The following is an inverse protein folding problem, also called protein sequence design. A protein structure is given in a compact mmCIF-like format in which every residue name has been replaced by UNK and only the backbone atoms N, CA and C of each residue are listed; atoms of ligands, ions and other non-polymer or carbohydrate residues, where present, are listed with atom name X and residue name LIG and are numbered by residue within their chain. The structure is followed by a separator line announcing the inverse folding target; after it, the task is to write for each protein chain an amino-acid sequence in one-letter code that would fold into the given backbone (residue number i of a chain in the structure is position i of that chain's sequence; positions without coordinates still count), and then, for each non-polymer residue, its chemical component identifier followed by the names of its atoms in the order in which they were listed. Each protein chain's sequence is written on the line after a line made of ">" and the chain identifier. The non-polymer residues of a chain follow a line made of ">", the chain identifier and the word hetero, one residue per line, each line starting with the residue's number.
data_IF_546263342559
#
_entry.id   IF_546263342559
#
_cell.length_a   1.000
_cell.length_b   1.000
_cell.length_c   1.000
_cell.angle_alpha   90.00
_cell.angle_beta   90.00
_cell.angle_gamma   90.00
#
_symmetry.space_group_name_H-M   'P 1'
#
loop_
_entity.id
_entity.type
_entity.pdbx_description
1 polymer ?
#
# COMPACT_ATOMS: atom_id res chain seq x y z
N UNK A 1 57.35 -47.89 -25.55
CA UNK A 1 57.56 -46.42 -26.11
C UNK A 1 55.96 -45.98 -26.49
N UNK A 2 55.43 -44.63 -26.33
CA UNK A 2 55.85 -43.90 -25.91
C UNK A 2 54.80 -42.92 -25.82
N UNK A 3 54.70 -42.17 -24.86
CA UNK A 3 53.84 -40.52 -24.72
C UNK A 3 52.46 -40.47 -24.53
N UNK A 4 52.83 -39.73 -23.57
CA UNK A 4 51.18 -39.36 -22.72
C UNK A 4 51.46 -38.08 -23.49
N UNK A 5 50.24 -37.30 -23.59
CA UNK A 5 49.59 -36.16 -24.05
C UNK A 5 48.64 -35.64 -22.62
N UNK A 6 49.06 -34.75 -22.14
CA UNK A 6 48.38 -34.47 -21.08
C UNK A 6 47.48 -33.35 -21.95
N UNK A 7 46.28 -32.92 -21.98
CA UNK A 7 45.48 -31.30 -22.49
C UNK A 7 44.85 -31.42 -21.27
N UNK A 8 45.20 -29.90 -20.98
CA UNK A 8 44.78 -29.23 -19.90
C UNK A 8 43.41 -28.54 -20.42
N UNK A 9 42.29 -29.00 -20.02
CA UNK A 9 41.22 -27.91 -19.69
C UNK A 9 41.31 -26.66 -19.30
N UNK A 10 41.69 -25.73 -19.59
CA UNK A 10 41.42 -24.51 -18.19
C UNK A 10 39.10 -24.08 -18.71
N UNK A 11 39.07 -24.36 -17.87
CA UNK A 11 37.40 -24.37 -17.39
C UNK A 11 37.34 -22.71 -17.44
N UNK A 12 36.96 -21.71 -18.23
CA UNK A 12 36.72 -20.73 -17.98
C UNK A 12 35.10 -20.79 -17.24
N UNK A 13 35.39 -19.97 -16.29
CA UNK A 13 34.24 -20.09 -15.59
C UNK A 13 33.53 -18.32 -15.67
N UNK A 14 33.00 -17.80 -16.63
CA UNK A 14 32.01 -17.24 -16.90
C UNK A 14 31.33 -16.55 -15.61
N UNK A 15 31.61 -15.85 -14.96
CA UNK A 15 31.00 -15.22 -13.56
C UNK A 15 29.44 -14.27 -14.14
N UNK A 16 28.38 -14.96 -14.52
CA UNK A 16 27.21 -13.87 -14.44
C UNK A 16 26.76 -13.13 -13.46
N UNK A 17 27.16 -11.65 -13.82
CA UNK A 17 26.92 -10.77 -12.50
C UNK A 17 25.12 -10.69 -12.34
N UNK A 18 24.91 -10.96 -11.69
CA UNK A 18 23.24 -10.95 -11.48
C UNK A 18 23.13 -9.18 -11.16
N UNK A 19 23.12 -8.75 -11.75
CA UNK A 19 22.29 -7.25 -11.75
C UNK A 19 20.94 -7.32 -11.16
N UNK A 20 21.07 -7.73 -9.81
CA UNK A 20 19.35 -7.50 -9.06
C UNK A 20 18.50 -6.22 -9.92
N UNK A 21 17.55 -6.38 -10.87
CA UNK A 21 16.53 -5.38 -10.57
C UNK A 21 15.35 -5.18 -9.72
N UNK A 22 16.06 -4.40 -9.06
CA UNK A 22 15.09 -3.65 -7.65
C UNK A 22 13.39 -3.09 -7.92
N UNK A 23 13.52 -2.63 -9.48
CA UNK A 23 12.82 -1.79 -9.80
C UNK A 23 11.14 -1.64 -9.94
N UNK A 24 11.14 -3.18 -10.19
CA UNK A 24 9.97 -4.16 -10.35
C UNK A 24 8.89 -4.18 -9.32
N UNK A 25 9.89 -4.45 -8.30
CA UNK A 25 9.06 -4.89 -6.90
C UNK A 25 8.51 -3.55 -5.75
N UNK A 26 8.42 -2.65 -6.25
CA UNK A 26 7.96 -1.34 -4.92
C UNK A 26 6.37 -1.37 -6.10
N UNK A 27 6.27 -0.99 -7.09
CA UNK A 27 5.18 -0.79 -8.00
C UNK A 27 4.03 -2.28 -7.70
N UNK A 28 4.88 -3.49 -7.96
CA UNK A 28 3.90 -4.73 -7.35
C UNK A 28 3.44 -5.18 -5.72
N UNK A 29 4.19 -4.64 -5.00
CA UNK A 29 3.73 -4.27 -3.49
C UNK A 29 3.09 -2.94 -3.22
N UNK A 30 2.45 -1.92 -4.31
CA UNK A 30 1.96 -1.17 -3.78
C UNK A 30 0.48 -1.61 -4.29
N UNK A 31 0.24 -1.94 -5.35
CA UNK A 31 -0.99 -2.24 -6.34
C UNK A 31 -1.77 -3.62 -5.33
N UNK A 32 -0.75 -4.36 -4.80
CA UNK A 32 -1.20 -5.40 -3.67
C UNK A 32 -1.66 -4.97 -2.45
N UNK A 33 -0.97 -3.58 -1.97
CA UNK A 33 -1.50 -3.48 -0.80
C UNK A 33 -2.47 -2.36 -0.89
N UNK A 34 -2.96 -1.59 -2.26
CA UNK A 34 -4.49 -1.05 -2.79
C UNK A 34 -5.27 -1.89 -2.63
N UNK A 35 -5.08 -3.42 -3.00
CA UNK A 35 -6.57 -4.19 -3.37
C UNK A 35 -6.62 -4.91 -2.08
N UNK A 36 -5.52 -5.04 -1.10
CA UNK A 36 -5.67 -5.27 -0.11
C UNK A 36 -6.33 -3.91 0.69
N UNK A 37 -6.27 -2.87 0.82
CA UNK A 37 -7.06 -2.13 1.43
C UNK A 37 -7.91 -1.60 1.25
N UNK A 38 -8.49 -1.82 -0.15
CA UNK A 38 -9.62 -1.78 -0.93
C UNK A 38 -10.83 -2.92 0.02
N UNK A 39 -10.30 -4.17 0.34
CA UNK A 39 -11.06 -5.01 0.78
C UNK A 39 -11.04 -5.33 2.46
N UNK A 40 -10.72 -4.64 2.90
CA UNK A 40 -10.41 -3.94 4.56
C UNK A 40 -11.03 -2.52 4.30
N UNK A 41 -11.38 -1.56 3.70
CA UNK A 41 -12.46 -0.63 3.21
C UNK A 41 -13.57 -1.31 3.09
N UNK A 42 -13.88 -2.48 2.27
CA UNK A 42 -15.26 -2.72 2.45
C UNK A 42 -15.94 -3.52 3.18
N UNK A 43 -14.93 -4.32 4.04
CA UNK A 43 -15.23 -4.67 5.71
C UNK A 43 -15.62 -3.93 6.70
N UNK A 44 -15.06 -2.97 7.23
CA UNK A 44 -15.23 -2.07 8.23
C UNK A 44 -15.21 -0.84 8.00
N UNK A 45 -15.30 -0.08 6.72
CA UNK A 45 -15.26 1.56 6.61
C UNK A 45 -17.00 1.79 5.47
N UNK A 46 -17.16 0.93 5.11
CA UNK A 46 -18.41 1.01 3.59
C UNK A 46 -19.65 1.52 4.83
N UNK A 47 -19.65 0.80 6.14
CA UNK A 47 -20.88 0.87 7.10
C UNK A 47 -21.33 2.82 7.17
N UNK A 48 -20.02 3.02 6.96
CA UNK A 48 -20.27 5.16 7.44
C UNK A 48 -19.51 5.60 6.20
N UNK A 49 -18.99 5.08 5.48
CA UNK A 49 -18.33 6.13 4.24
C UNK A 49 -18.91 5.50 2.99
N UNK A 50 -18.80 6.01 1.80
CA UNK A 50 -18.83 6.07 0.46
C UNK A 50 -17.62 5.99 0.21
N UNK A 51 -17.20 5.13 -0.59
CA UNK A 51 -16.22 5.59 -1.00
C UNK A 51 -15.81 5.89 -3.42
N UNK A 52 -17.14 5.88 -3.42
CA UNK A 52 -17.80 6.00 -5.01
C UNK A 52 -18.75 7.33 -5.26
N UNK A 53 -18.96 7.45 -4.10
CA UNK A 53 -19.74 9.05 -3.60
C UNK A 53 -19.14 10.10 -2.64
N UNK A 54 -19.16 11.36 -2.85
CA UNK A 54 -19.06 12.09 -2.22
C UNK A 54 -20.26 12.53 -1.06
N UNK A 55 -21.09 11.79 -1.26
CA UNK A 55 -22.10 12.46 -0.10
C UNK A 55 -22.25 11.40 0.56
N UNK A 56 -22.61 12.46 2.02
CA UNK A 56 -22.37 12.20 3.51
C UNK A 56 -23.27 10.80 3.77
N UNK A 57 -22.76 9.62 4.33
CA UNK A 57 -23.48 8.90 5.05
C UNK A 57 -23.82 9.27 6.34
N UNK A 58 -22.84 8.32 7.35
CA UNK A 58 -22.86 8.92 8.76
C UNK A 58 -21.64 9.47 8.61
N UNK A 59 -20.42 8.85 8.00
CA UNK A 59 -19.16 9.41 7.78
C UNK A 59 -19.15 11.02 6.46
N UNK A 60 -18.70 11.29 6.23
CA UNK A 60 -18.13 12.02 4.71
C UNK A 60 -18.01 10.90 3.36
N UNK A 61 -18.51 11.16 2.38
CA UNK A 61 -18.11 10.43 1.17
C UNK A 61 -16.59 10.30 0.75
N UNK A 62 -15.90 9.92 0.51
CA UNK A 62 -14.45 9.81 0.20
C UNK A 62 -14.11 9.95 -1.10
N UNK A 63 -14.97 9.84 -2.35
CA UNK A 63 -14.74 10.24 -3.73
C UNK A 63 -14.08 11.21 -3.64
N UNK A 64 -13.02 11.64 -4.82
CA UNK A 64 -12.03 12.62 -4.97
C UNK A 64 -11.44 13.21 -3.72
N UNK A 65 -10.80 12.25 -2.56
CA UNK A 65 -10.43 13.07 -1.41
C UNK A 65 -8.97 12.93 -1.96
N UNK A 66 -8.11 12.48 -2.26
CA UNK A 66 -6.75 12.57 -2.93
C UNK A 66 -7.00 14.29 -3.68
N UNK A 67 -7.88 14.10 -4.61
CA UNK A 67 -7.72 15.86 -5.32
C UNK A 67 -8.52 16.92 -4.45
N UNK A 68 -9.35 16.69 -3.62
CA UNK A 68 -9.70 17.96 -2.52
C UNK A 68 -8.21 17.92 -1.85
N UNK A 69 -7.40 17.05 -0.94
CA UNK A 69 -6.53 17.47 -0.31
C UNK A 69 -6.23 17.89 0.78
N UNK A 70 -7.79 18.10 1.07
CA UNK A 70 -7.88 18.63 2.61
C UNK A 70 -9.54 17.49 3.30
N UNK A 71 -9.31 17.07 4.59
CA UNK A 71 -10.36 16.87 5.07
C UNK A 71 -11.32 17.89 5.26
N UNK A 72 -12.92 17.47 4.93
CA UNK A 72 -14.23 17.92 4.88
C UNK A 72 -14.85 18.71 6.32
N UNK A 73 -14.38 17.93 7.00
CA UNK A 73 -14.79 17.90 8.49
C UNK A 73 -13.63 18.94 9.68
N UNK A 74 -12.64 19.56 8.72
CA UNK A 74 -11.91 20.44 9.75
C UNK A 74 -10.99 21.20 8.88
N UNK A 75 -10.70 20.87 7.42
CA UNK A 75 -10.08 21.47 6.45
C UNK A 75 -8.88 21.28 6.17
N UNK A 76 -8.37 20.33 7.61
CA UNK A 76 -6.70 20.06 7.85
C UNK A 76 -6.33 19.00 6.39
N UNK A 77 -4.86 19.33 6.18
CA UNK A 77 -3.85 18.35 4.61
C UNK A 77 -4.88 17.19 5.01
N UNK A 78 -4.68 15.80 4.03
CA UNK A 78 -4.33 14.80 3.98
C UNK A 78 -3.10 14.71 3.87
N UNK A 79 -2.61 14.22 4.52
CA UNK A 79 -1.51 13.10 4.22
C UNK A 79 -1.32 12.08 5.03
N UNK A 80 -0.60 10.86 4.72
CA UNK A 80 -0.24 9.12 5.59
C UNK A 80 -0.70 9.85 6.43
N UNK A 81 0.01 10.32 7.56
CA UNK A 81 0.02 10.73 8.95
C UNK A 81 -1.40 11.21 9.49
N UNK A 82 -1.90 11.91 8.99
CA UNK A 82 -3.42 12.76 8.72
C UNK A 82 -4.64 11.59 8.86
N UNK A 83 -4.41 10.90 7.91
CA UNK A 83 -5.07 9.52 7.57
C UNK A 83 -4.49 8.66 8.45
N UNK A 84 -3.40 8.14 8.83
CA UNK A 84 -3.09 7.17 9.68
C UNK A 84 -3.85 7.96 11.18
N UNK A 85 -3.81 9.43 11.60
CA UNK A 85 -4.35 9.01 12.98
C UNK A 85 -5.57 9.38 13.19
N UNK A 86 -6.46 9.17 11.95
CA UNK A 86 -8.13 9.35 11.30
C UNK A 86 -8.54 8.30 11.98
N UNK A 87 -7.88 7.30 11.12
CA UNK A 87 -7.76 6.00 11.37
C UNK A 87 -7.60 5.30 12.21
N UNK A 88 -6.70 5.55 13.09
CA UNK A 88 -6.29 4.67 14.65
C UNK A 88 -6.89 5.47 15.24
N UNK A 89 -7.44 6.22 15.76
CA UNK A 89 -8.18 6.80 16.90
C UNK A 89 -9.52 7.74 16.48
N UNK A 90 -9.53 8.17 15.59
CA UNK A 90 -11.12 8.00 15.23
C UNK A 90 -11.69 9.53 15.63
N UNK A 91 -12.64 9.73 15.76
CA UNK A 91 -13.50 11.05 16.71
C UNK A 91 -14.80 10.37 17.18
N UNK A 92 -15.28 11.45 17.78
CA UNK A 92 -16.85 10.97 18.64
C UNK A 92 -17.95 9.84 17.73
N UNK A 93 -18.01 10.32 16.71
CA UNK A 93 -18.71 9.30 15.06
C UNK A 93 -17.84 8.31 15.10
N UNK A 94 -16.62 8.66 14.55
CA UNK A 94 -15.65 7.49 13.83
C UNK A 94 -14.92 6.76 14.83
N UNK A 95 -15.48 5.40 15.09
CA UNK A 95 -14.05 4.70 16.21
C UNK A 95 -12.77 4.66 15.85
N UNK A 96 -11.88 4.84 16.43
CA UNK A 96 -10.48 4.25 16.78
C UNK A 96 -10.41 2.54 16.15
N UNK A 97 -9.49 2.48 14.74
CA UNK A 97 -9.60 1.19 14.61
C UNK A 97 -8.14 0.53 14.82
N UNK A 98 -7.25 1.28 15.33
CA UNK A 98 -5.67 1.02 15.93
C UNK A 98 -6.24 -0.81 17.14
N UNK A 99 -6.70 -0.96 17.61
CA UNK A 99 -6.96 -2.02 18.15
C UNK A 99 -7.99 -3.27 17.20
N UNK A 100 -8.25 -3.29 16.76
CA UNK A 100 -8.75 -3.51 15.52
C UNK A 100 -7.90 -4.14 14.15
N UNK A 101 -7.16 -3.17 13.77
CA UNK A 101 -6.26 -3.58 12.57
C UNK A 101 -4.92 -3.62 12.38
N UNK A 102 -4.17 -4.02 12.17
CA UNK A 102 -2.61 -4.26 12.45
C UNK A 102 -2.11 -3.32 11.55
N UNK A 103 -0.79 -2.85 12.01
CA UNK A 103 -0.37 -1.46 11.33
C UNK A 103 -0.08 -1.08 9.96
N UNK A 104 0.33 -2.95 9.37
CA UNK A 104 0.62 -3.36 8.17
C UNK A 104 -1.27 -2.50 7.34
N UNK A 105 -2.53 -3.36 7.59
CA UNK A 105 -3.42 -3.08 7.19
C UNK A 105 -3.93 -1.43 7.25
N UNK A 106 -3.76 -0.69 8.12
CA UNK A 106 -4.04 0.72 8.54
C UNK A 106 -2.95 1.28 6.78
N UNK A 107 -1.88 0.69 6.82
CA UNK A 107 -1.13 1.46 5.78
C UNK A 107 -1.73 0.64 4.23
N UNK A 108 -2.24 -0.67 4.11
CA UNK A 108 -2.99 -0.74 3.18
C UNK A 108 -4.18 -0.01 2.81
N UNK A 109 -4.96 0.06 4.06
CA UNK A 109 -6.20 0.98 3.77
C UNK A 109 -6.08 2.82 3.14
N UNK A 110 -4.95 3.04 3.54
CA UNK A 110 -4.13 4.56 3.42
C UNK A 110 -4.18 4.67 1.74
N UNK A 111 -3.46 3.45 1.44
CA UNK A 111 -3.02 3.55 0.04
C UNK A 111 -4.15 2.76 -0.54
N UNK A 112 -5.07 2.49 -1.04
CA UNK A 112 -6.86 2.24 -1.14
C UNK A 112 -7.73 4.00 -0.97
N UNK A 113 -7.63 3.90 0.11
CA UNK A 113 -8.00 6.40 0.29
C UNK A 113 -7.38 6.44 -0.51
N UNK A 114 -6.09 6.72 -0.93
CA UNK A 114 -5.71 7.80 -1.71
C UNK A 114 -5.93 7.56 -3.11
N UNK A 115 -6.58 6.74 -3.51
CA UNK A 115 -6.77 6.52 -4.79
C UNK A 115 -8.11 6.73 -5.38
N UNK A 116 -8.80 7.00 -4.31
CA UNK A 116 -10.29 7.64 -4.58
C UNK A 116 -10.54 9.16 -4.87
#
# INVERSE_FOLDING_TARGET
>A
MSLAVLAACAALVAGSALLGQDSGRKSGNNATGVARGKTIFQQKCTVCHYDTSNQKKIGPGLKGISKRGTFSVNGNKITDETLKMWIENGDQLMPGLKDSLEASQIKDVIAYVKTL
#
